data_IF_878493691364
#
_entry.id   IF_878493691364
#
_cell.length_a   1.000
_cell.length_b   1.000
_cell.length_c   1.000
_cell.angle_alpha   90.00
_cell.angle_beta   90.00
_cell.angle_gamma   90.00
#
_symmetry.space_group_name_H-M   'P 1'
#
loop_
_entity.id
_entity.type
_entity.pdbx_description
1 polymer ?
#
# COMPACT_ATOMS: atom_id res chain seq x y z
N UNK A 1 11.26 5.39 4.36
CA UNK A 1 11.85 4.75 5.57
C UNK A 1 11.22 3.09 6.34
N UNK A 2 10.41 2.44 5.32
CA UNK A 2 9.76 1.01 5.87
C UNK A 2 10.87 0.58 5.26
N UNK A 3 11.56 0.56 4.35
CA UNK A 3 12.33 -0.26 3.70
C UNK A 3 14.08 -0.27 4.82
N UNK A 4 14.55 0.74 4.91
CA UNK A 4 15.43 0.86 5.69
C UNK A 4 15.27 0.51 6.94
N UNK A 5 13.81 0.92 7.33
CA UNK A 5 14.11 0.20 8.74
C UNK A 5 14.03 -1.16 8.73
N UNK A 6 13.75 -2.03 7.67
CA UNK A 6 13.39 -3.59 7.64
C UNK A 6 15.01 -4.00 7.04
N UNK A 7 15.27 -3.31 6.46
CA UNK A 7 16.90 -4.18 6.24
C UNK A 7 17.75 -3.72 7.54
N UNK A 8 17.45 -2.51 8.02
CA UNK A 8 18.36 -2.68 9.73
C UNK A 8 18.03 -3.67 10.63
N UNK A 9 16.83 -3.26 11.01
CA UNK A 9 16.14 -4.53 11.93
C UNK A 9 17.12 -6.16 11.30
N UNK A 10 16.85 -6.18 10.30
CA UNK A 10 17.53 -7.67 9.66
C UNK A 10 18.79 -7.70 9.66
N UNK A 11 19.35 -7.01 9.72
CA UNK A 11 20.92 -6.32 9.41
C UNK A 11 21.54 -7.12 8.00
N UNK A 12 20.32 -7.04 7.10
CA UNK A 12 20.33 -7.15 5.95
C UNK A 12 21.46 -6.13 4.87
N UNK A 13 22.61 -6.39 4.05
CA UNK A 13 23.45 -5.94 3.12
C UNK A 13 22.47 -4.77 2.22
N UNK A 14 22.51 -3.09 2.45
CA UNK A 14 22.16 -2.47 1.48
C UNK A 14 22.45 -2.20 -0.02
N UNK A 15 22.26 -3.47 -0.65
CA UNK A 15 22.53 -3.54 -1.96
C UNK A 15 21.60 -2.53 -2.83
N UNK A 16 22.42 -1.30 -3.05
CA UNK A 16 21.94 -0.30 -4.07
C UNK A 16 21.48 -0.31 -5.19
N UNK A 17 21.49 -0.92 -5.89
CA UNK A 17 20.72 -1.11 -7.06
C UNK A 17 19.64 -1.74 -7.37
N UNK A 18 19.85 -2.93 -6.14
CA UNK A 18 18.66 -4.12 -6.22
C UNK A 18 17.32 -3.27 -5.45
N UNK A 19 17.65 -2.40 -4.07
CA UNK A 19 17.14 -2.20 -3.19
C UNK A 19 16.63 -0.93 -3.74
N UNK A 20 17.16 -0.24 -4.30
CA UNK A 20 16.37 1.18 -5.22
C UNK A 20 15.39 0.58 -6.22
N UNK A 21 15.69 -0.43 -7.02
CA UNK A 21 14.36 -1.15 -8.07
C UNK A 21 13.16 -1.82 -6.92
N UNK A 22 13.36 -1.89 -6.43
CA UNK A 22 12.29 -2.53 -5.22
C UNK A 22 11.85 -1.27 -4.33
N UNK A 23 12.31 -0.23 -4.17
CA UNK A 23 11.65 1.15 -3.63
C UNK A 23 10.55 1.86 -4.49
N UNK A 24 11.29 2.03 -5.76
CA UNK A 24 11.00 2.38 -7.28
C UNK A 24 9.39 1.71 -7.66
N UNK A 25 9.64 0.66 -7.62
CA UNK A 25 8.34 -0.41 -7.72
C UNK A 25 7.42 -0.10 -6.44
N UNK A 26 7.32 -0.51 -5.62
CA UNK A 26 7.08 0.06 -4.02
C UNK A 26 6.28 1.27 -4.25
N UNK A 27 6.41 2.32 -4.70
CA UNK A 27 6.13 3.49 -4.76
C UNK A 27 4.68 3.76 -5.63
N UNK A 28 5.11 2.79 -6.72
CA UNK A 28 3.54 2.37 -7.53
C UNK A 28 2.94 2.13 -6.44
N UNK A 29 2.73 0.49 -6.11
CA UNK A 29 1.85 0.27 -5.25
C UNK A 29 1.62 0.98 -4.12
N UNK A 30 1.67 1.27 -3.62
CA UNK A 30 1.33 2.25 -2.24
C UNK A 30 0.98 3.43 -3.02
N UNK A 31 1.11 4.36 -4.36
CA UNK A 31 0.89 5.72 -4.51
C UNK A 31 -0.90 5.31 -4.97
N UNK A 32 -0.81 3.73 -5.94
CA UNK A 32 -1.77 2.72 -6.53
C UNK A 32 -3.30 2.53 -5.05
N UNK A 33 -2.77 2.28 -4.43
CA UNK A 33 -3.74 2.16 -3.04
C UNK A 33 -4.16 3.22 -1.90
N UNK A 34 -3.37 4.53 -2.17
CA UNK A 34 -3.69 5.17 -1.63
C UNK A 34 -4.67 6.39 -3.04
N UNK A 35 -4.50 6.47 -3.62
CA UNK A 35 -5.14 6.55 -5.19
C UNK A 35 -7.33 6.38 -4.63
N UNK A 36 -6.87 4.88 -4.44
CA UNK A 36 -7.91 4.36 -5.08
C UNK A 36 -8.68 4.10 -2.94
N UNK A 37 -8.06 4.78 -2.33
CA UNK A 37 -8.71 4.58 -0.87
C UNK A 37 -9.28 6.48 -0.69
N UNK A 38 -8.78 7.41 -1.34
CA UNK A 38 -9.23 8.87 -1.83
C UNK A 38 -10.13 8.48 -2.51
N UNK A 39 -10.20 8.31 -3.64
CA UNK A 39 -11.71 8.32 -4.68
C UNK A 39 -12.69 8.04 -3.78
N UNK A 40 -12.81 6.54 -2.99
CA UNK A 40 -13.99 6.16 -2.80
C UNK A 40 -14.44 6.93 -1.72
N UNK A 41 -13.58 7.18 -0.82
CA UNK A 41 -14.14 8.36 0.35
C UNK A 41 -14.72 9.63 -0.42
N UNK A 42 -14.25 9.67 -1.56
CA UNK A 42 -14.66 11.54 -2.22
C UNK A 42 -16.14 10.63 -3.00
N UNK A 43 -16.35 9.31 -3.63
CA UNK A 43 -17.70 8.82 -3.65
C UNK A 43 -18.15 8.66 -2.54
N UNK A 44 -18.11 8.00 -1.42
CA UNK A 44 -18.83 8.18 -0.36
C UNK A 44 -19.45 9.69 0.31
N UNK A 45 -18.56 10.42 -0.17
CA UNK A 45 -19.02 12.01 0.24
C UNK A 45 -19.95 12.17 -0.82
N UNK A 46 -19.92 12.23 -2.03
CA UNK A 46 -20.78 12.61 -3.12
C UNK A 46 -22.34 11.80 -3.17
N UNK A 47 -22.14 10.45 -2.48
CA UNK A 47 -23.18 9.68 -2.58
C UNK A 47 -24.13 10.63 -1.11
N UNK A 48 -23.53 10.94 -0.22
CA UNK A 48 -24.13 11.65 1.21
C UNK A 48 -24.32 12.57 0.39
N UNK A 49 -23.97 13.34 0.01
CA UNK A 49 -24.49 14.38 -0.38
C UNK A 49 -25.81 14.72 -1.32
N UNK A 50 -25.81 13.76 -2.29
CA UNK A 50 -26.93 13.31 -3.07
C UNK A 50 -28.30 12.99 -2.11
N UNK A 51 -27.96 11.88 -0.86
CA UNK A 51 -28.98 11.88 -0.13
C UNK A 51 -29.97 12.91 0.83
N UNK A 52 -29.38 14.05 0.59
CA UNK A 52 -29.44 14.85 1.58
C UNK A 52 -29.82 16.20 1.03
N UNK A 53 -29.73 16.32 -0.51
CA UNK A 53 -30.04 17.14 -1.62
C UNK A 53 -29.39 18.13 -1.17
N UNK A 54 -28.27 18.00 -0.74
CA UNK A 54 -27.61 19.50 -0.67
C UNK A 54 -26.96 19.83 -2.01
N UNK A 55 -26.87 21.10 -2.29
CA UNK A 55 -25.76 21.67 -3.19
C UNK A 55 -24.52 20.83 -3.57
N UNK A 56 -23.85 21.54 -4.30
CA UNK A 56 -22.22 21.16 -4.79
C UNK A 56 -21.20 21.90 -3.91
N UNK A 57 -22.09 23.23 -3.26
CA UNK A 57 -21.78 24.50 -2.57
C UNK A 57 -21.82 24.19 -1.29
N UNK A 58 -22.67 23.25 -0.72
CA UNK A 58 -22.79 22.70 0.49
C UNK A 58 -21.93 21.47 0.85
N UNK A 59 -21.03 21.62 2.53
CA UNK A 59 -20.70 21.00 2.62
C UNK A 59 -21.47 19.91 3.61
N UNK A 60 -20.86 18.82 3.74
CA UNK A 60 -20.93 18.28 5.08
C UNK A 60 -20.93 18.55 6.73
N UNK A 61 -21.29 18.30 7.45
CA UNK A 61 -21.41 18.44 9.02
C UNK A 61 -20.06 17.88 9.21
N UNK A 62 -19.01 17.89 10.59
CA UNK A 62 -17.68 17.03 10.64
C UNK A 62 -18.36 16.13 10.73
N UNK A 63 -19.55 15.76 11.83
CA UNK A 63 -19.77 14.32 12.22
C UNK A 63 -20.23 13.46 10.83
N UNK A 64 -20.83 14.09 9.88
CA UNK A 64 -21.02 13.04 8.09
C UNK A 64 -19.46 13.23 7.67
N UNK A 65 -18.67 14.07 7.50
CA UNK A 65 -17.75 13.62 7.53
C UNK A 65 -16.52 12.59 7.29
N UNK A 66 -17.13 12.80 9.05
CA UNK A 66 -16.10 11.49 9.46
C UNK A 66 -16.73 9.88 9.49
N UNK A 67 -18.34 9.79 9.67
CA UNK A 67 -18.81 8.93 9.01
C UNK A 67 -18.79 8.51 7.57
N UNK A 68 -18.39 9.23 6.49
CA UNK A 68 -18.09 9.24 4.87
C UNK A 68 -16.48 8.78 4.89
N UNK A 69 -15.23 8.99 6.01
CA UNK A 69 -14.44 8.69 6.01
C UNK A 69 -14.05 7.52 6.35
N UNK A 70 -14.87 7.14 7.48
CA UNK A 70 -14.66 5.43 8.44
C UNK A 70 -15.03 4.63 7.14
N UNK A 71 -16.44 5.16 6.54
CA UNK A 71 -17.17 4.03 5.59
C UNK A 71 -16.26 3.69 4.45
N UNK A 72 -15.64 4.92 3.73
CA UNK A 72 -14.60 4.69 2.67
C UNK A 72 -13.22 3.86 3.12
N UNK A 73 -12.56 3.88 4.28
CA UNK A 73 -11.80 3.43 4.88
C UNK A 73 -11.66 1.62 4.92
N UNK A 74 -13.08 1.14 5.68
CA UNK A 74 -13.21 0.08 5.95
C UNK A 74 -13.60 -0.78 4.78
N UNK A 75 -14.29 -0.19 3.62
CA UNK A 75 -14.60 -0.11 2.47
C UNK A 75 -13.22 -0.85 1.60
N UNK A 76 -12.52 0.42 1.54
CA UNK A 76 -11.01 -0.18 1.04
C UNK A 76 -9.70 -1.04 1.35
N UNK A 77 -9.80 -1.26 2.23
CA UNK A 77 -9.25 -2.05 3.89
C UNK A 77 -9.32 -3.53 3.41
N UNK A 78 -10.28 -4.34 2.74
CA UNK A 78 -9.69 -5.22 2.11
C UNK A 78 -9.14 -5.38 0.83
N UNK A 79 -9.73 -4.56 0.05
CA UNK A 79 -8.84 -4.83 -1.37
C UNK A 79 -6.94 -4.23 -1.24
N UNK A 80 -6.68 -2.90 0.02
CA UNK A 80 -5.62 -2.69 -0.05
C UNK A 80 -4.90 -3.82 0.73
N UNK A 81 -5.27 -4.72 1.62
CA UNK A 81 -4.64 -5.57 2.56
C UNK A 81 -4.49 -7.10 1.10
N UNK A 82 -5.24 -7.09 0.98
CA UNK A 82 -5.35 -8.24 -0.09
C UNK A 82 -3.88 -8.33 -1.06
N UNK A 83 -4.23 -6.91 -1.62
CA UNK A 83 -2.95 -6.60 -2.40
C UNK A 83 -1.33 -6.70 -1.70
N UNK A 84 -1.66 -6.09 -0.43
CA UNK A 84 -0.38 -6.67 0.23
C UNK A 84 0.39 -8.30 0.48
N UNK A 85 -1.27 -8.70 0.88
CA UNK A 85 -0.89 -10.07 1.46
C UNK A 85 -0.17 -10.72 0.01
N UNK A 86 -0.96 -11.04 -1.03
CA UNK A 86 -0.72 -11.82 -2.18
C UNK A 86 0.97 -11.08 -2.80
N UNK A 87 1.11 -9.66 -2.83
CA UNK A 87 2.33 -9.24 -2.90
C UNK A 87 3.38 -10.21 -2.27
N UNK A 88 3.34 -10.32 -0.91
CA UNK A 88 4.37 -10.61 0.32
C UNK A 88 4.61 -11.97 -0.24
N UNK A 89 2.92 -12.75 -0.30
CA UNK A 89 3.30 -14.35 -0.45
C UNK A 89 4.17 -14.68 -1.68
N UNK A 90 3.67 -14.08 -2.84
CA UNK A 90 4.19 -14.20 -4.41
C UNK A 90 5.75 -13.69 -4.58
N UNK A 91 6.33 -12.78 -3.48
CA UNK A 91 7.57 -12.54 -3.46
C UNK A 91 8.62 -12.94 -2.07
N UNK A 92 7.54 -14.08 -1.53
CA UNK A 92 8.86 -14.86 -0.10
C UNK A 92 9.41 -15.70 -0.52
N UNK A 93 8.66 -16.84 -1.79
CA UNK A 93 9.77 -17.70 -1.78
C UNK A 93 11.00 -17.02 -2.46
N UNK A 94 11.43 -15.88 -3.38
CA UNK A 94 12.50 -15.18 -4.01
C UNK A 94 13.46 -14.43 -3.04
N UNK A 95 12.10 -14.05 -1.60
CA UNK A 95 12.98 -13.26 -0.96
C UNK A 95 13.69 -14.20 0.47
N UNK A 96 13.34 -15.52 0.52
CA UNK A 96 13.60 -16.50 0.91
C UNK A 96 14.98 -17.32 0.11
N UNK A 97 14.76 -17.07 -0.78
CA UNK A 97 15.97 -17.86 -2.04
C UNK A 97 15.39 -19.35 -2.56
N UNK A 98 14.27 -19.37 -1.88
CA UNK A 98 14.01 -20.90 -2.48
C UNK A 98 13.64 -20.86 -4.42
N UNK A 99 14.57 -21.45 -4.95
CA UNK A 99 14.02 -21.51 -6.54
C UNK A 99 14.02 -22.65 -6.78
N UNK A 100 13.34 -23.26 -7.79
CA UNK A 100 12.77 -24.29 -8.52
C UNK A 100 13.09 -24.39 -10.11
N UNK A 101 13.93 -25.19 -10.52
CA UNK A 101 14.76 -25.94 -11.56
C UNK A 101 13.71 -26.00 -12.98
N UNK A 102 13.31 -24.51 -13.39
CA UNK A 102 12.59 -25.02 -14.51
C UNK A 102 12.85 -25.80 -15.88
N UNK A 103 14.25 -25.77 -15.48
CA UNK A 103 14.67 -27.14 -16.95
C UNK A 103 14.14 -28.46 -16.69
N UNK A 104 14.46 -29.04 -14.98
CA UNK A 104 14.25 -30.48 -14.57
C UNK A 104 12.60 -30.23 -14.50
N UNK A 105 11.73 -29.27 -14.22
CA UNK A 105 10.39 -28.97 -13.94
C UNK A 105 9.86 -29.44 -15.47
N UNK A 106 10.75 -29.02 -16.48
CA UNK A 106 9.96 -29.12 -17.70
C UNK A 106 10.07 -30.35 -18.56
N UNK A 107 11.35 -31.08 -18.44
CA UNK A 107 12.37 -32.10 -19.06
C UNK A 107 11.46 -33.44 -18.30
N UNK A 108 11.37 -33.77 -16.32
CA UNK A 108 11.14 -35.23 -15.82
C UNK A 108 10.24 -34.58 -15.14
N UNK A 109 9.62 -33.33 -14.88
CA UNK A 109 8.00 -32.92 -13.88
C UNK A 109 8.76 -33.00 -12.52
N UNK A 110 9.94 -32.78 -12.35
CA UNK A 110 10.44 -32.72 -10.54
C UNK A 110 10.71 -31.27 -10.80
N UNK A 111 10.46 -30.93 -9.83
CA UNK A 111 10.70 -28.61 -9.83
C UNK A 111 12.05 -28.47 -9.23
N UNK A 112 12.49 -29.70 -8.68
CA UNK A 112 13.69 -29.81 -7.42
C UNK A 112 14.22 -28.83 -6.97
N UNK A 113 13.34 -28.17 -5.89
CA UNK A 113 13.53 -26.94 -4.96
C UNK A 113 14.96 -26.83 -4.60
N UNK A 114 15.63 -25.77 -4.22
CA UNK A 114 17.19 -25.59 -3.91
C UNK A 114 16.96 -24.84 -3.81
N UNK A 115 17.52 -24.38 -2.31
CA UNK A 115 17.61 -23.39 -1.34
C UNK A 115 19.05 -22.62 -1.67
N UNK A 116 18.97 -21.61 -2.45
CA UNK A 116 20.16 -20.68 -2.16
C UNK A 116 20.77 -20.54 -4.36
N UNK A 117 21.66 -20.09 -4.83
CA UNK A 117 22.18 -19.70 -6.46
C UNK A 117 22.26 -17.97 -6.62
N UNK A 118 23.11 -17.76 -7.60
CA UNK A 118 23.13 -16.53 -7.74
C UNK A 118 22.28 -15.85 -7.69
N UNK A 119 20.98 -16.02 -8.31
CA UNK A 119 19.55 -15.21 -8.71
C UNK A 119 19.24 -14.96 -7.31
N UNK A 120 19.63 -15.94 -6.06
CA UNK A 120 19.30 -14.97 -4.70
C UNK A 120 19.92 -14.22 -4.54
N UNK A 121 21.13 -13.98 -4.02
CA UNK A 121 21.88 -12.90 -4.20
C UNK A 121 21.73 -11.87 -5.00
N UNK A 122 21.00 -11.91 -5.89
CA UNK A 122 20.71 -10.47 -6.97
C UNK A 122 19.42 -10.52 -6.45
N UNK A 123 18.18 -11.16 -6.39
CA UNK A 123 17.00 -10.67 -6.83
C UNK A 123 16.38 -10.79 -4.79
N UNK A 124 16.71 -11.00 -3.82
CA UNK A 124 16.79 -11.68 -2.84
C UNK A 124 16.39 -9.68 -1.51
N UNK A 125 17.86 -9.21 -2.37
CA UNK A 125 17.80 -7.69 -1.38
C UNK A 125 16.53 -6.83 -2.03
N UNK A 126 15.77 -7.05 -3.32
CA UNK A 126 14.83 -6.75 -4.12
C UNK A 126 13.83 -6.99 -3.38
N UNK A 127 13.24 -8.26 -3.37
CA UNK A 127 12.22 -9.16 -2.73
C UNK A 127 11.85 -8.45 -0.77
N UNK A 128 13.26 -8.44 -0.57
CA UNK A 128 13.09 -7.94 1.09
C UNK A 128 12.72 -6.33 1.21
N UNK A 129 13.30 -5.71 0.07
CA UNK A 129 13.07 -4.38 0.02
C UNK A 129 11.16 -4.01 0.01
N UNK A 130 11.19 -4.65 -0.88
CA UNK A 130 9.26 -4.61 -0.87
C UNK A 130 8.62 -5.12 0.15
N UNK A 131 8.53 -6.44 0.23
CA UNK A 131 8.34 -7.20 1.39
C UNK A 131 8.19 -5.91 2.98
N UNK A 132 9.33 -5.67 3.49
CA UNK A 132 9.24 -4.57 4.47
C UNK A 132 8.70 -3.50 4.66
N UNK A 133 8.98 -3.09 3.24
CA UNK A 133 8.11 -1.71 2.66
C UNK A 133 6.79 -1.85 2.56
N UNK A 134 6.25 -2.50 1.44
CA UNK A 134 4.44 -2.87 1.66
C UNK A 134 3.91 -2.84 3.19
N UNK A 135 4.69 -3.88 3.75
CA UNK A 135 4.12 -4.05 4.92
C UNK A 135 3.79 -2.96 5.84
N UNK A 136 4.92 -1.56 6.26
CA UNK A 136 5.11 -0.42 6.31
C UNK A 136 3.75 0.43 6.00
N UNK A 137 4.68 0.67 4.41
CA UNK A 137 3.46 1.42 4.04
C UNK A 137 1.92 1.27 4.05
N UNK A 138 1.46 -0.30 3.95
CA UNK A 138 0.44 -0.42 4.07
C UNK A 138 -0.43 0.17 5.17
N UNK A 139 0.42 -0.57 6.56
CA UNK A 139 -0.16 0.34 7.69
C UNK A 139 -0.03 1.60 7.50
N UNK A 140 0.66 2.43 7.01
CA UNK A 140 0.72 3.79 6.84
C UNK A 140 -0.34 4.55 6.55
N UNK A 141 -0.65 3.66 4.86
CA UNK A 141 -1.78 4.65 4.05
C UNK A 141 -3.16 4.55 5.23
N UNK A 142 -3.18 2.87 5.78
CA UNK A 142 -4.64 3.04 6.00
C UNK A 142 -4.57 3.80 7.28
N UNK A 143 -4.08 4.16 7.72
CA UNK A 143 -3.96 5.55 8.91
C UNK A 143 -3.92 6.79 8.52
N UNK A 144 -2.84 7.31 8.06
CA UNK A 144 -2.67 8.54 7.74
C UNK A 144 -3.46 8.61 6.72
N UNK A 145 -3.69 8.34 5.87
CA UNK A 145 -4.52 8.77 4.60
C UNK A 145 -6.08 8.74 4.72
N UNK A 146 -6.57 8.62 5.56
CA UNK A 146 -7.88 9.23 6.15
C UNK A 146 -7.70 10.04 6.82
N UNK A 147 -7.01 10.12 7.88
CA UNK A 147 -6.82 11.01 8.67
C UNK A 147 -6.27 12.10 7.91
N UNK A 148 -5.25 12.33 7.23
CA UNK A 148 -4.99 13.92 6.59
C UNK A 148 -6.22 14.38 5.50
N UNK A 149 -6.98 13.39 4.96
CA UNK A 149 -7.71 13.77 3.94
C UNK A 149 -8.92 14.66 4.96
N UNK A 150 -9.47 13.61 6.37
CA UNK A 150 -10.67 14.57 7.04
C UNK A 150 -9.73 15.89 7.54
N UNK A 151 -8.57 16.12 8.31
CA UNK A 151 -8.36 17.20 8.29
C UNK A 151 -8.11 18.26 7.48
N UNK A 152 -7.42 18.08 6.25
CA UNK A 152 -7.57 18.86 5.18
C UNK A 152 -8.93 19.40 4.99
N UNK A 153 -10.04 18.64 4.70
CA UNK A 153 -11.51 19.08 4.48
C UNK A 153 -11.77 19.78 5.72
N UNK A 154 -11.68 19.47 6.58
CA UNK A 154 -11.98 20.22 8.22
C UNK A 154 -12.09 21.57 8.32
N UNK A 155 -10.23 21.83 7.73
CA UNK A 155 -9.38 23.08 7.50
C UNK A 155 -9.69 23.34 6.26
N UNK A 156 -10.38 23.41 5.08
CA UNK A 156 -10.89 24.28 4.21
C UNK A 156 -12.38 24.77 4.70
N UNK A 157 -12.90 23.88 5.23
CA UNK A 157 -14.35 24.38 6.20
C UNK A 157 -14.22 25.48 6.70
N UNK A 158 -13.20 25.31 7.89
CA UNK A 158 -12.69 26.16 9.19
C UNK A 158 -13.07 27.61 8.22
N UNK A 159 -11.73 27.56 7.42
CA UNK A 159 -11.36 28.58 6.64
C UNK A 159 -12.27 29.99 5.75
N UNK A 160 -13.52 29.08 5.86
CA UNK A 160 -14.94 29.59 4.31
C UNK A 160 -15.38 30.44 5.83
N UNK A 161 -16.14 30.02 6.74
CA UNK A 161 -16.48 30.26 7.70
C UNK A 161 -16.04 32.13 8.18
N UNK A 162 -14.56 32.03 7.97
CA UNK A 162 -13.98 33.09 8.93
C UNK A 162 -14.38 34.19 7.44
N UNK A 163 -14.53 33.91 6.11
CA UNK A 163 -14.47 34.97 5.11
C UNK A 163 -15.91 35.15 4.31
N UNK A 164 -16.66 34.50 4.89
CA UNK A 164 -17.65 34.83 5.08
C UNK A 164 -18.30 35.68 5.79
#
# INVERSE_FOLDING_TARGET
>A
IGVLFGLLIFRMDFVILMTMIGIISLAGIVVNNAIVLIDYINLTIKRKRRALNLDASEKLTSPQLLECVVEGGKTRLRPVLLTAITTILGLLPLALGININFKTLVTELNPNFYIGGENVAFWGPMGWAIIYGLTFATFLTLVVVPILYYLINKIKTRRMNVAA
#
